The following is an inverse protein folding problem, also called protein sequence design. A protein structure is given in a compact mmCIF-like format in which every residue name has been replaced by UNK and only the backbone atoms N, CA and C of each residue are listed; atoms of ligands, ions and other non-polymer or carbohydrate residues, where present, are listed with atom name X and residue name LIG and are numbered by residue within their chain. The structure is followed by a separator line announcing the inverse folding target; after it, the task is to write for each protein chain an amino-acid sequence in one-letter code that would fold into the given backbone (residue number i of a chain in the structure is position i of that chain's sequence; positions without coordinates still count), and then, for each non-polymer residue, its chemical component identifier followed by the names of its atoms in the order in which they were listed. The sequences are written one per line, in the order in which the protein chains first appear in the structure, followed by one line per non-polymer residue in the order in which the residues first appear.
data_IF_787575506757
#
_entry.id   IF_787575506757
#
_cell.length_a   1.000
_cell.length_b   1.000
_cell.length_c   1.000
_cell.angle_alpha   90.00
_cell.angle_beta   90.00
_cell.angle_gamma   90.00
#
_symmetry.space_group_name_H-M   'P 1'
#
loop_
_entity.id
_entity.type
_entity.pdbx_description
1 polymer ?
#
# COMPACT_ATOMS: atom_id res chain seq x y z
N UNK A 1 -4.63 -11.43 13.11
CA UNK A 1 -3.45 -10.39 14.08
C UNK A 1 -2.94 -9.88 13.27
N UNK A 2 -2.85 -8.69 13.69
CA UNK A 2 -1.68 -7.53 12.66
C UNK A 2 -0.43 -7.53 12.88
N UNK A 3 -0.15 -7.58 11.23
CA UNK A 3 1.36 -7.76 11.25
C UNK A 3 2.10 -6.77 11.49
N UNK A 4 3.25 -7.31 12.12
CA UNK A 4 4.23 -6.50 12.67
C UNK A 4 5.26 -5.64 11.90
N UNK A 5 5.27 -5.65 10.77
CA UNK A 5 5.62 -4.56 9.26
C UNK A 5 4.47 -3.42 9.23
N UNK A 6 3.34 -3.75 9.58
CA UNK A 6 2.32 -2.55 8.89
C UNK A 6 1.80 -2.02 10.29
N UNK A 7 2.25 -0.67 9.96
CA UNK A 7 1.71 0.22 11.02
C UNK A 7 0.01 0.61 11.10
N UNK A 8 -0.27 1.24 9.65
CA UNK A 8 -1.59 1.74 9.37
C UNK A 8 -1.84 0.88 7.56
N UNK A 9 -3.28 0.79 7.61
CA UNK A 9 -3.50 0.26 6.52
C UNK A 9 -5.17 0.63 6.34
N UNK A 10 -5.08 1.76 4.54
CA UNK A 10 -6.54 1.82 4.00
C UNK A 10 -6.59 0.86 3.08
N UNK A 11 -7.88 0.06 3.28
CA UNK A 11 -8.21 -0.55 2.31
C UNK A 11 -9.37 0.44 1.44
N UNK A 12 -9.30 0.20 -0.11
CA UNK A 12 -9.73 0.75 -1.01
C UNK A 12 -10.49 -0.17 -2.04
N UNK A 13 -11.44 -0.09 -1.83
CA UNK A 13 -12.31 -1.02 -2.81
C UNK A 13 -13.68 -0.02 -3.52
N UNK A 14 -14.15 1.10 -3.04
CA UNK A 14 -15.20 1.99 -3.46
C UNK A 14 -15.36 2.33 -5.04
N UNK A 15 -16.21 1.70 -6.04
CA UNK A 15 -15.76 1.96 -7.32
C UNK A 15 -14.91 2.01 -8.05
N UNK A 16 -14.29 0.67 -7.76
CA UNK A 16 -12.74 0.29 -8.20
C UNK A 16 -12.83 -1.10 -9.11
N UNK A 17 -12.15 -1.67 -10.12
CA UNK A 17 -12.79 -2.86 -11.01
C UNK A 17 -11.81 -3.66 -9.59
N UNK A 18 -10.70 -3.76 -8.76
CA UNK A 18 -10.14 -4.78 -7.88
C UNK A 18 -10.01 -3.62 -7.03
N UNK A 19 -9.51 -5.03 -5.16
CA UNK A 19 -9.25 -4.05 -3.96
C UNK A 19 -7.65 -4.16 -4.11
N UNK A 20 -7.52 -2.42 -3.80
CA UNK A 20 -6.22 -2.27 -3.61
C UNK A 20 -6.32 -1.54 -2.11
N UNK A 21 -4.71 -1.10 -1.62
CA UNK A 21 -4.57 -0.75 -0.21
C UNK A 21 -3.55 0.29 -0.09
N UNK A 22 -3.33 1.36 0.52
CA UNK A 22 -2.90 2.18 0.94
C UNK A 22 -2.00 1.79 1.99
N UNK A 23 -1.00 1.08 2.41
CA UNK A 23 0.06 0.41 3.59
C UNK A 23 0.92 1.40 4.18
N UNK A 24 0.99 2.02 4.86
CA UNK A 24 1.93 2.23 6.32
C UNK A 24 3.27 1.64 6.95
N UNK A 25 3.65 1.36 6.36
CA UNK A 25 5.07 0.40 6.76
C UNK A 25 5.48 1.04 8.62
N UNK A 26 5.58 0.02 9.38
CA UNK A 26 6.25 0.32 10.48
C UNK A 26 8.16 0.35 10.01
N UNK A 27 8.39 1.33 10.27
CA UNK A 27 9.73 1.87 10.10
C UNK A 27 10.58 1.20 10.63
N UNK A 28 10.28 1.18 11.77
CA UNK A 28 11.14 0.64 12.92
C UNK A 28 11.52 -0.83 12.30
N UNK A 29 10.78 -1.67 12.30
CA UNK A 29 10.81 -3.12 12.18
C UNK A 29 11.06 -3.06 10.34
N UNK A 30 10.67 -2.27 9.66
CA UNK A 30 11.32 -1.91 8.31
C UNK A 30 13.01 -1.74 7.83
N UNK A 31 13.20 -0.27 8.78
CA UNK A 31 14.86 -0.39 9.15
C UNK A 31 15.64 -1.51 9.47
N UNK A 32 15.26 -2.28 10.41
CA UNK A 32 15.90 -3.49 10.87
C UNK A 32 16.07 -4.70 10.06
N UNK A 33 14.82 -4.57 9.35
CA UNK A 33 14.91 -5.83 8.28
C UNK A 33 15.59 -5.50 6.92
N UNK A 34 15.72 -4.14 6.59
CA UNK A 34 16.65 -3.53 5.59
C UNK A 34 18.32 -3.48 6.32
N UNK A 35 18.72 -3.61 6.90
CA UNK A 35 20.11 -3.49 7.79
C UNK A 35 20.45 -5.09 7.58
N UNK A 36 19.32 -5.95 7.95
CA UNK A 36 20.01 -7.20 8.02
C UNK A 36 20.03 -7.79 7.17
N UNK A 37 19.51 -7.56 5.72
CA UNK A 37 19.72 -8.11 4.26
C UNK A 37 20.68 -7.05 3.47
N UNK A 38 21.18 -6.23 4.47
CA UNK A 38 22.31 -5.26 3.45
C UNK A 38 22.05 -4.03 2.82
N UNK A 39 20.52 -3.82 2.66
CA UNK A 39 19.84 -3.09 1.62
C UNK A 39 20.08 -1.53 2.51
N UNK A 40 21.14 -0.81 1.30
CA UNK A 40 20.85 0.77 1.59
C UNK A 40 19.83 1.38 1.14
N UNK A 41 19.76 2.23 2.05
CA UNK A 41 18.35 3.59 1.87
C UNK A 41 19.16 4.48 2.45
N UNK A 42 18.83 5.92 1.83
CA UNK A 42 19.05 7.22 2.85
C UNK A 42 17.60 7.46 3.03
N UNK A 43 16.23 7.20 2.97
CA UNK A 43 15.09 7.89 2.94
C UNK A 43 14.11 6.49 3.52
N UNK A 44 13.47 6.92 3.73
CA UNK A 44 12.16 5.82 3.67
C UNK A 44 11.49 5.53 2.85
N UNK A 45 11.82 6.90 1.84
CA UNK A 45 11.20 6.10 0.56
C UNK A 45 11.98 5.32 -0.45
N UNK A 46 13.23 5.42 -0.18
CA UNK A 46 14.14 4.27 -0.67
C UNK A 46 13.85 3.14 0.17
N UNK A 47 13.35 2.88 0.99
CA UNK A 47 13.02 1.40 1.41
C UNK A 47 11.88 0.96 0.57
N UNK A 48 10.69 2.02 0.72
CA UNK A 48 9.47 1.80 0.07
C UNK A 48 9.33 1.28 -1.20
N UNK A 49 10.39 2.01 -2.56
CA UNK A 49 10.34 1.91 -3.13
C UNK A 49 11.11 0.42 -3.42
N UNK A 50 12.13 0.06 -2.81
CA UNK A 50 12.83 -1.37 -3.01
C UNK A 50 12.08 -2.10 -3.10
N UNK A 51 12.50 -2.68 -4.25
CA UNK A 51 12.41 -4.14 -4.88
C UNK A 51 11.76 -5.51 -3.70
N UNK A 52 13.06 -5.59 -2.92
CA UNK A 52 12.67 -6.81 -1.57
C UNK A 52 12.04 -5.94 -0.75
N UNK A 53 11.51 -5.30 -0.21
CA UNK A 53 10.44 -4.40 0.72
C UNK A 53 9.39 -4.68 0.21
N UNK A 54 9.01 -4.09 -0.75
CA UNK A 54 7.73 -4.52 -1.58
C UNK A 54 7.58 -5.97 -1.90
N UNK A 55 8.29 -6.85 -2.18
CA UNK A 55 8.15 -8.16 -2.41
C UNK A 55 7.90 -8.99 -0.93
N UNK A 56 8.45 -8.40 0.25
CA UNK A 56 7.97 -8.64 1.71
C UNK A 56 6.61 -8.53 2.03
N UNK A 57 6.17 -7.17 2.00
CA UNK A 57 4.51 -6.86 1.71
C UNK A 57 4.04 -7.57 1.01
N UNK A 58 3.84 -7.87 -0.32
CA UNK A 58 3.10 -8.62 -0.89
C UNK A 58 2.97 -9.86 -0.14
N UNK A 59 4.23 -10.92 -0.36
CA UNK A 59 4.14 -12.09 0.67
C UNK A 59 3.27 -12.10 1.98
N UNK A 60 3.46 -11.03 2.69
CA UNK A 60 3.15 -10.70 4.10
C UNK A 60 1.05 -10.82 3.69
N UNK A 61 1.35 -9.44 2.70
CA UNK A 61 -0.89 -9.46 2.47
C UNK A 61 -1.20 -10.72 1.82
N UNK A 62 -0.62 -11.38 0.63
CA UNK A 62 -1.25 -12.74 0.33
C UNK A 62 -0.87 -13.72 1.20
N UNK A 63 -0.40 -13.82 2.85
CA UNK A 63 -0.62 -14.72 3.56
C UNK A 63 -1.80 -14.38 4.61
N UNK A 64 -1.65 -13.12 4.99
CA UNK A 64 -3.15 -12.75 5.91
C UNK A 64 -4.16 -12.74 4.95
N UNK A 65 -4.40 -12.75 3.70
CA UNK A 65 -5.58 -13.02 2.89
C UNK A 65 -5.95 -14.55 2.43
N UNK A 66 -5.03 -15.35 2.86
CA UNK A 66 -5.47 -16.67 2.57
C UNK A 66 -6.62 -17.26 2.88
N UNK A 67 -7.06 -16.78 3.50
CA UNK A 67 -8.74 -17.07 3.95
C UNK A 67 -10.07 -15.91 3.92
N UNK A 68 -9.59 -15.46 2.54
CA UNK A 68 -10.45 -14.24 1.88
C UNK A 68 -10.66 -14.54 0.68
N UNK A 69 -12.08 -14.45 0.14
CA UNK A 69 -12.51 -14.62 -0.87
C UNK A 69 -11.67 -13.90 -2.44
N UNK A 70 -11.55 -14.34 -3.40
CA UNK A 70 -10.09 -13.48 -4.29
C UNK A 70 -11.11 -12.40 -4.83
N UNK A 71 -12.27 -12.25 -4.59
CA UNK A 71 -12.76 -10.61 -4.72
C UNK A 71 -12.47 -10.06 -3.64
N UNK A 72 -12.78 -9.93 -2.08
CA UNK A 72 -12.18 -9.30 -1.20
C UNK A 72 -10.28 -9.26 -1.06
N UNK A 73 -9.26 -10.03 -1.75
CA UNK A 73 -8.34 -10.05 -1.71
C UNK A 73 -7.49 -8.90 -2.21
N UNK A 74 -6.80 -7.82 -1.78
CA UNK A 74 -5.83 -6.94 -1.80
C UNK A 74 -5.27 -7.12 -3.22
N UNK A 75 -5.43 -6.61 -4.29
CA UNK A 75 -4.58 -7.34 -5.47
C UNK A 75 -3.33 -6.43 -5.95
N UNK A 76 -3.28 -5.01 -5.21
CA UNK A 76 -2.82 -4.00 -5.86
C UNK A 76 -2.66 -3.13 -4.64
N UNK A 77 -1.20 -2.56 -3.70
CA UNK A 77 -1.25 -2.13 -3.16
C UNK A 77 0.57 -0.99 -3.26
N UNK A 78 -0.06 -0.03 -2.45
CA UNK A 78 1.22 0.97 -2.58
C UNK A 78 1.50 1.10 -0.68
N UNK A 79 3.02 1.36 -0.92
CA UNK A 79 3.91 1.45 0.76
C UNK A 79 3.45 3.15 0.99
N UNK A 80 3.12 3.77 1.75
CA UNK A 80 3.40 5.11 2.09
C UNK A 80 4.98 5.57 2.70
N UNK A 81 5.15 6.48 2.75
CA UNK A 81 6.50 7.27 3.55
C UNK A 81 5.66 7.91 4.81
N UNK A 82 5.23 8.37 5.13
CA UNK A 82 4.38 8.73 6.21
C UNK A 82 3.24 7.96 6.44
N UNK A 83 2.56 8.54 8.11
CA UNK A 83 1.57 8.35 8.40
C UNK A 83 0.61 8.50 8.19
N UNK A 84 -0.69 8.66 8.49
CA UNK A 84 -1.60 9.61 8.22
C UNK A 84 -2.06 10.33 9.35
N UNK A 85 -2.14 11.52 8.99
CA UNK A 85 -2.59 12.78 9.66
C UNK A 85 -3.85 13.30 9.96
N UNK A 86 -4.21 13.56 11.01
CA UNK A 86 -4.62 14.97 11.52
C UNK A 86 -5.51 16.18 10.87
N UNK A 87 -3.72 16.40 10.46
CA UNK A 87 -4.31 17.87 9.99
C UNK A 87 -4.30 18.03 8.66
N UNK A 88 -4.27 16.81 8.01
CA UNK A 88 -4.60 16.32 6.77
C UNK A 88 -6.46 15.89 6.36
N UNK A 89 -6.67 15.88 7.61
CA UNK A 89 -8.55 14.85 7.67
C UNK A 89 -8.27 14.06 7.63
N UNK A 90 -7.38 13.39 6.95
CA UNK A 90 -7.27 11.38 7.29
C UNK A 90 -7.62 10.39 8.37
N UNK A 91 -7.24 11.18 9.62
CA UNK A 91 -7.76 10.76 11.29
C UNK A 91 -8.64 11.53 11.22
N UNK A 92 -9.70 11.11 12.39
CA UNK A 92 -10.71 11.44 13.20
C UNK A 92 -9.49 12.31 14.34
N UNK A 93 -10.22 13.29 15.03
CA UNK A 93 -9.91 13.51 16.37
C UNK A 93 -9.21 11.99 17.43
N UNK A 94 -10.89 10.83 17.06
CA UNK A 94 -10.05 9.64 17.55
C UNK A 94 -9.35 8.98 17.34
N UNK A 95 -8.42 9.28 16.44
CA UNK A 95 -7.89 8.56 15.08
C UNK A 95 -8.38 7.42 14.40
N UNK A 96 -9.08 7.46 14.31
CA UNK A 96 -10.28 6.79 12.94
C UNK A 96 -10.11 6.98 12.03
N UNK A 97 -9.93 5.83 10.98
CA UNK A 97 -9.39 6.39 9.29
C UNK A 97 -10.48 6.91 8.58
N UNK A 98 -10.79 8.09 8.55
CA UNK A 98 -11.50 8.23 7.06
C UNK A 98 -10.75 8.52 5.61
N UNK A 99 -11.47 6.95 5.16
CA UNK A 99 -10.87 6.50 4.10
C UNK A 99 -11.68 6.97 2.63
N UNK A 100 -12.90 7.95 3.39
CA UNK A 100 -13.24 8.96 1.92
C UNK A 100 -12.32 9.95 1.73
N UNK A 101 -11.59 11.06 2.85
CA UNK A 101 -10.52 11.84 2.93
C UNK A 101 -9.28 11.25 2.44
N UNK A 102 -9.02 9.93 2.44
CA UNK A 102 -7.61 9.51 2.30
C UNK A 102 -7.80 8.65 0.94
N UNK A 103 -8.63 8.33 0.29
CA UNK A 103 -9.25 8.28 -1.40
C UNK A 103 -8.75 9.31 -2.02
N UNK A 104 -9.81 10.82 -1.42
CA UNK A 104 -9.80 12.04 -2.31
C UNK A 104 -7.66 12.57 -2.09
N UNK A 105 -7.27 12.65 -1.05
CA UNK A 105 -5.74 12.92 -0.67
C UNK A 105 -5.13 12.19 -1.76
N UNK A 106 -5.14 10.76 -1.28
CA UNK A 106 -4.38 9.61 -2.58
C UNK A 106 -4.71 9.70 -3.67
N UNK A 107 -5.81 10.16 -4.32
CA UNK A 107 -6.61 9.90 -5.57
C UNK A 107 -5.09 9.49 -6.50
N UNK A 108 -4.11 10.67 -6.93
CA UNK A 108 -3.11 10.00 -8.00
C UNK A 108 -1.99 9.07 -7.81
N UNK A 109 -1.78 8.43 -6.20
CA UNK A 109 -1.42 7.05 -6.23
C UNK A 109 -2.71 6.14 -6.58
N UNK A 110 -3.44 6.35 -5.99
CA UNK A 110 -4.71 4.96 -6.09
C UNK A 110 -4.70 4.86 -7.43
N UNK A 111 -5.33 6.07 -8.45
CA UNK A 111 -5.40 5.86 -9.80
C UNK A 111 -4.43 5.65 -10.99
N UNK A 112 -3.04 5.45 -10.19
CA UNK A 112 -1.93 4.91 -10.72
C UNK A 112 -1.95 3.14 -10.53
N UNK A 113 -2.48 3.13 -9.23
CA UNK A 113 -2.65 1.42 -9.51
C UNK A 113 -3.34 1.23 -10.14
N UNK A 114 -4.74 1.79 -10.85
CA UNK A 114 -5.86 1.16 -11.81
C UNK A 114 -5.30 1.20 -13.20
N UNK A 115 -4.51 2.33 -13.48
CA UNK A 115 -4.06 2.66 -14.51
C UNK A 115 -2.53 1.69 -15.17
N UNK A 116 -2.08 1.34 -13.95
CA UNK A 116 -0.94 0.20 -14.62
C UNK A 116 -1.37 -1.46 -14.53
N UNK A 117 -2.61 -1.57 -14.21
CA UNK A 117 -3.58 -2.62 -15.03
C UNK A 117 -4.54 -2.28 -16.06
N UNK A 118 -4.28 -1.42 -17.17
CA UNK A 118 -4.55 -1.18 -18.33
C UNK A 118 -3.66 -2.05 -18.99
N UNK A 119 -4.11 -2.96 -19.86
CA UNK A 119 -3.14 -3.60 -20.50
C UNK A 119 -3.20 -2.18 -21.84
N UNK A 120 -1.88 -2.23 -22.11
CA UNK A 120 -1.74 -1.37 -23.47
C UNK A 120 -2.06 -2.30 -24.29
N UNK A 121 -2.83 -1.70 -25.08
CA UNK A 121 -3.69 -2.53 -26.26
C UNK A 121 -2.99 -1.51 -27.07
N UNK A 122 -2.32 -2.44 -27.86
CA UNK A 122 -1.14 -2.02 -28.72
C UNK A 122 -1.81 -2.44 -30.39
N UNK A 123 -2.37 -0.84 -30.48
CA UNK A 123 -3.39 -0.47 -31.98
C UNK A 123 -2.41 -1.10 -33.16
N UNK A 124 -1.30 -1.12 -33.38
CA UNK A 124 0.07 -1.39 -34.60
C UNK A 124 -0.11 -2.55 -34.93
N UNK A 125 -0.85 -3.26 -35.07
CA UNK A 125 -1.37 -4.66 -35.63
C UNK A 125 -2.45 -4.79 -36.95
N UNK A 126 -2.13 -4.14 -37.74
CA UNK A 126 -3.49 -4.43 -39.10
C UNK A 126 -2.44 -4.19 -40.30
#
# INVERSE_FOLDING_TARGET
MVDRYIDQIAIIADQRKFVSALIVPDFNYLKRYANEKGIKFDSQQDLIKNPRVIRLYEKRIETLQQQFAHYEQIKKFTLLSEPFSLKSGELTSTLKMRRGVIAENYKDLIDKMYEEDEPHYNPEIH
#
